data_IF_018111495178
#
_entry.id   IF_018111495178
#
_cell.length_a   1.000
_cell.length_b   1.000
_cell.length_c   1.000
_cell.angle_alpha   90.00
_cell.angle_beta   90.00
_cell.angle_gamma   90.00
#
_symmetry.space_group_name_H-M   'P 1'
#
loop_
_entity.id
_entity.type
_entity.pdbx_description
1 polymer ?
#
# COMPACT_ATOMS: atom_id res chain seq x y z
N UNK A 1 6.14 -1.82 -6.84
CA UNK A 1 4.56 -1.46 -6.07
C UNK A 1 4.32 -1.86 -5.31
N UNK A 2 4.06 -0.75 -4.40
CA UNK A 2 3.13 -0.64 -3.00
C UNK A 2 1.65 -0.76 -2.64
N UNK A 3 1.25 -1.19 -2.08
CA UNK A 3 -0.15 -0.69 -1.54
C UNK A 3 -0.56 0.01 0.04
N UNK A 4 -1.36 0.43 -0.32
CA UNK A 4 -1.75 1.11 1.03
C UNK A 4 -2.54 2.11 1.17
N UNK A 5 -2.94 2.54 2.78
CA UNK A 5 -4.02 3.84 2.66
C UNK A 5 -3.43 5.37 2.66
N UNK A 6 -1.97 4.96 3.41
CA UNK A 6 -1.28 6.11 3.90
C UNK A 6 -1.69 7.23 4.01
N UNK A 7 -2.82 6.98 5.13
CA UNK A 7 -3.60 8.03 5.90
C UNK A 7 -2.63 9.05 6.82
N UNK A 8 -2.99 10.37 6.73
CA UNK A 8 -1.77 11.13 7.19
C UNK A 8 -0.27 10.89 6.97
N UNK A 9 0.46 10.94 5.64
CA UNK A 9 1.91 11.01 5.62
C UNK A 9 2.49 11.13 6.74
N UNK A 10 3.17 10.58 7.72
CA UNK A 10 4.20 10.31 8.37
C UNK A 10 5.65 9.77 8.46
N UNK A 11 6.66 9.60 9.24
CA UNK A 11 7.90 9.43 9.18
C UNK A 11 8.13 7.59 8.90
N UNK A 12 7.06 7.21 9.63
CA UNK A 12 7.09 5.72 9.04
C UNK A 12 6.88 5.43 7.67
N UNK A 13 6.15 6.09 7.06
CA UNK A 13 5.46 6.07 6.09
C UNK A 13 6.78 6.38 4.76
N UNK A 14 7.35 7.52 5.42
CA UNK A 14 8.17 8.11 4.26
C UNK A 14 9.43 7.25 4.26
N UNK A 15 9.90 6.57 5.37
CA UNK A 15 10.92 5.46 5.56
C UNK A 15 10.71 4.03 4.63
N UNK A 16 9.17 3.94 4.96
CA UNK A 16 8.76 2.54 3.89
C UNK A 16 8.52 2.97 2.78
N UNK A 17 8.60 4.04 1.74
CA UNK A 17 8.63 4.80 0.84
C UNK A 17 10.33 4.46 -0.18
N UNK A 18 10.85 4.66 0.57
CA UNK A 18 12.45 5.33 0.80
C UNK A 18 12.99 3.69 0.46
N UNK A 19 12.90 2.16 1.85
CA UNK A 19 12.96 1.27 1.37
C UNK A 19 12.53 0.54 -0.28
N UNK A 20 11.09 0.92 -0.28
CA UNK A 20 10.50 0.39 -1.30
C UNK A 20 11.04 0.83 -2.88
N UNK A 21 11.15 2.01 -2.92
CA UNK A 21 12.25 2.98 -3.88
C UNK A 21 13.23 2.42 -4.02
N UNK A 22 14.11 1.65 -3.01
CA UNK A 22 15.15 1.07 -3.39
C UNK A 22 15.39 -0.31 -4.08
N UNK A 23 14.15 -0.70 -3.81
CA UNK A 23 13.89 -1.85 -4.63
C UNK A 23 13.96 -1.86 -6.31
N UNK A 24 14.21 -0.42 -6.54
CA UNK A 24 14.40 -0.53 -8.10
C UNK A 24 14.32 0.71 -8.46
N UNK A 25 14.27 1.36 -9.42
CA UNK A 25 14.48 2.47 -10.05
C UNK A 25 12.73 3.29 -10.20
N UNK A 26 11.77 2.72 -9.97
CA UNK A 26 10.26 3.06 -10.45
C UNK A 26 9.54 2.27 -9.56
N UNK A 27 9.01 3.37 -8.44
CA UNK A 27 7.68 3.23 -7.61
C UNK A 27 6.42 3.79 -7.89
N UNK A 28 5.61 2.74 -7.74
CA UNK A 28 4.27 2.78 -7.88
C UNK A 28 3.57 2.32 -6.38
N UNK A 29 2.39 3.40 -6.39
CA UNK A 29 1.50 3.04 -5.22
C UNK A 29 0.48 3.18 -5.85
N UNK A 30 -0.26 1.80 -5.66
CA UNK A 30 -1.49 1.73 -5.48
C UNK A 30 -2.69 1.85 -3.88
N UNK A 31 -3.04 3.40 -3.96
CA UNK A 31 -3.44 3.63 -3.55
C UNK A 31 -5.59 3.40 -3.11
N UNK A 32 -5.73 3.00 -1.94
CA UNK A 32 -6.43 2.33 -1.47
C UNK A 32 -7.61 3.75 -1.62
N UNK A 33 -9.11 3.40 -2.00
CA UNK A 33 -10.15 4.27 -1.68
C UNK A 33 -10.57 4.38 -0.74
N UNK A 34 -11.07 5.54 -0.24
CA UNK A 34 -12.10 5.81 1.14
C UNK A 34 -12.92 4.90 1.48
N UNK A 35 -13.85 4.09 0.38
CA UNK A 35 -14.45 3.13 0.28
C UNK A 35 -13.58 1.73 1.15
N UNK A 36 -12.75 1.23 0.53
CA UNK A 36 -11.91 -0.31 1.13
C UNK A 36 -11.59 0.52 2.39
N UNK A 37 -10.64 1.87 2.43
CA UNK A 37 -10.31 2.30 3.81
C UNK A 37 -11.58 1.50 5.43
N UNK A 38 -12.85 2.59 4.75
CA UNK A 38 -13.91 2.39 5.71
C UNK A 38 -14.50 0.86 5.59
N UNK A 39 -14.26 -0.09 4.70
CA UNK A 39 -14.62 -1.44 4.75
C UNK A 39 -13.60 -2.54 5.67
N UNK A 40 -12.73 -1.84 5.40
CA UNK A 40 -11.52 -2.90 5.89
C UNK A 40 -10.93 -2.29 7.70
N UNK A 41 -11.11 -1.22 7.68
CA UNK A 41 -10.52 -0.39 8.94
C UNK A 41 -12.45 -0.21 9.87
N UNK A 42 -13.10 -0.29 9.47
CA UNK A 42 -14.03 -0.19 10.18
C UNK A 42 -14.79 1.82 10.09
N UNK A 43 -13.41 2.61 9.81
CA UNK A 43 -13.51 3.64 9.97
C UNK A 43 -13.64 4.85 9.18
N UNK A 44 -13.57 5.96 8.68
CA UNK A 44 -13.10 7.09 7.91
C UNK A 44 -11.65 6.96 7.48
N UNK A 45 -11.01 7.39 6.89
CA UNK A 45 -9.69 7.70 6.31
C UNK A 45 -9.83 9.37 7.26
N UNK A 46 -9.05 9.93 7.64
CA UNK A 46 -8.54 11.43 7.95
C UNK A 46 -8.33 12.39 6.60
N UNK A 47 -7.88 11.45 5.95
CA UNK A 47 -7.58 12.23 4.61
C UNK A 47 -8.22 11.71 3.07
N UNK A 48 -9.13 12.36 2.70
CA UNK A 48 -10.01 11.77 1.08
C UNK A 48 -8.71 11.25 0.59
N UNK A 49 -9.21 10.63 -0.50
CA UNK A 49 -8.27 10.37 -1.44
C UNK A 49 -7.54 11.33 -2.07
N UNK A 50 -7.99 11.84 -2.78
CA UNK A 50 -7.72 13.08 -3.59
C UNK A 50 -5.92 13.80 -2.56
N UNK A 51 -6.79 13.98 -1.33
CA UNK A 51 -5.69 14.65 -0.54
C UNK A 51 -4.27 13.88 0.00
N UNK A 52 -4.76 12.11 0.14
CA UNK A 52 -3.78 11.41 0.12
C UNK A 52 -2.73 11.09 -1.19
N UNK A 53 -3.39 11.46 -2.25
CA UNK A 53 -2.38 11.32 -3.55
C UNK A 53 -1.97 12.59 -3.71
N UNK A 54 -2.16 13.69 -3.70
CA UNK A 54 -1.33 14.59 -3.34
C UNK A 54 -0.09 14.85 -2.67
N UNK A 55 -0.53 14.40 -1.60
CA UNK A 55 0.65 14.12 -0.13
C UNK A 55 1.45 13.06 -0.94
N UNK A 56 1.30 12.58 -1.14
CA UNK A 56 1.95 11.11 -2.09
C UNK A 56 3.05 11.52 -3.28
N UNK A 57 2.12 12.57 -3.96
CA UNK A 57 2.86 12.73 -5.44
C UNK A 57 4.04 13.70 -5.11
N UNK A 58 3.56 14.47 -3.66
CA UNK A 58 4.83 15.65 -3.22
C UNK A 58 6.12 14.80 -2.65
N UNK A 59 6.18 13.56 -2.39
CA UNK A 59 7.15 12.77 -1.79
C UNK A 59 8.11 12.49 -2.77
N UNK A 60 9.04 12.37 -2.89
CA UNK A 60 10.59 12.29 -3.89
C UNK A 60 11.05 10.99 -3.81
N UNK A 61 10.50 9.94 -3.20
CA UNK A 61 10.52 8.36 -3.85
C UNK A 61 9.35 7.92 -4.84
N UNK A 62 7.94 8.79 -4.92
CA UNK A 62 7.45 8.09 -5.18
C UNK A 62 6.88 8.88 -6.97
N UNK A 63 6.76 7.93 -7.52
CA UNK A 63 7.13 8.14 -9.30
C UNK A 63 5.49 8.24 -10.01
N UNK A 64 4.66 7.57 -9.77
CA UNK A 64 3.43 7.67 -9.65
C UNK A 64 2.54 6.84 -8.47
N UNK A 65 0.89 7.28 -8.35
CA UNK A 65 0.28 7.31 -7.51
C UNK A 65 -1.05 6.56 -8.41
N UNK A 66 -1.63 5.50 -8.22
CA UNK A 66 -3.08 4.93 -8.88
C UNK A 66 -3.69 4.54 -8.19
N UNK A 67 -5.02 4.58 -8.16
CA UNK A 67 -6.18 4.21 -7.59
C UNK A 67 -6.15 2.09 -7.72
N UNK A 68 -6.35 1.74 -6.03
CA UNK A 68 -5.34 0.63 -6.45
C UNK A 68 -7.26 -0.63 -6.58
N UNK A 69 -7.44 -1.34 -6.52
CA UNK A 69 -8.55 -2.00 -6.67
C UNK A 69 -9.66 -1.84 -5.66
N UNK A 70 -10.70 -1.68 -6.38
CA UNK A 70 -12.27 -1.09 -5.31
C UNK A 70 -12.72 -2.20 -5.19
N UNK A 71 -13.88 -1.99 -4.03
CA UNK A 71 -14.59 -3.03 -3.50
C UNK A 71 -15.21 -3.98 -4.64
N UNK A 72 -15.61 -5.13 -4.49
CA UNK A 72 -16.47 -5.79 -5.29
C UNK A 72 -17.61 -5.49 -4.96
N UNK A 73 -19.14 -6.13 -5.78
CA UNK A 73 -20.14 -5.69 -5.67
C UNK A 73 -21.04 -6.25 -4.17
N UNK A 74 -20.55 -7.31 -3.39
CA UNK A 74 -20.27 -7.82 -2.55
C UNK A 74 -19.65 -7.19 -1.39
N UNK A 75 -19.10 -6.28 -1.94
CA UNK A 75 -17.95 -5.52 -0.49
C UNK A 75 -17.02 -6.03 -0.23
N UNK A 76 -16.53 -7.09 -0.83
CA UNK A 76 -15.38 -7.86 -0.39
C UNK A 76 -14.22 -7.13 -0.94
N UNK A 77 -13.21 -7.00 -0.24
CA UNK A 77 -11.75 -6.85 -0.68
C UNK A 77 -11.71 -6.98 -2.21
N UNK A 78 -11.04 -6.22 -3.47
CA UNK A 78 -10.82 -6.41 -4.19
C UNK A 78 -9.10 -6.79 -4.11
N UNK A 79 -8.91 -7.34 -2.86
CA UNK A 79 -7.49 -8.08 -2.77
C UNK A 79 -7.67 -9.58 -4.00
N UNK A 80 -8.49 -9.66 -4.31
CA UNK A 80 -8.76 -11.27 -5.18
C UNK A 80 -8.34 -10.66 -6.59
N UNK A 81 -9.00 -9.32 -6.56
CA UNK A 81 -9.23 -9.17 -8.53
C UNK A 81 -7.73 -8.41 -8.91
N UNK A 82 -6.81 -7.86 -8.15
CA UNK A 82 -5.84 -7.86 -8.97
C UNK A 82 -5.17 -6.93 -10.04
N UNK A 83 -6.26 -6.25 -10.31
CA UNK A 83 -6.24 -5.58 -11.64
C UNK A 83 -5.50 -4.74 -12.02
N UNK A 84 -4.64 -3.68 -10.51
CA UNK A 84 -3.82 -3.05 -11.29
C UNK A 84 -2.53 -3.46 -11.37
N UNK A 85 -2.82 -4.81 -10.66
CA UNK A 85 -0.77 -5.16 -10.73
C UNK A 85 -0.93 -6.45 -12.76
N UNK A 86 -2.49 -6.86 -13.21
CA UNK A 86 -2.46 -7.17 -14.17
C UNK A 86 -1.84 -6.08 -15.19
N UNK A 87 -2.85 -4.76 -15.27
CA UNK A 87 -2.28 -3.75 -15.81
C UNK A 87 -1.19 -3.40 -16.48
N UNK A 88 -0.51 -2.92 -14.85
CA UNK A 88 0.72 -2.35 -14.29
C UNK A 88 2.27 -3.50 -14.34
N UNK A 89 1.96 -4.62 -14.14
CA UNK A 89 2.72 -5.52 -14.72
C UNK A 89 3.88 -5.57 -13.88
N UNK A 90 4.12 -5.25 -12.03
CA UNK A 90 4.86 -4.95 -11.90
C UNK A 90 6.11 -6.07 -11.42
N UNK A 91 7.44 -5.40 -11.84
CA UNK A 91 8.45 -6.50 -11.23
C UNK A 91 8.53 -6.95 -10.12
N UNK A 92 8.70 -5.96 -9.34
CA UNK A 92 8.44 -6.42 -7.78
C UNK A 92 7.51 -5.69 -6.68
N UNK A 93 6.16 -6.43 -5.94
CA UNK A 93 5.54 -5.86 -4.76
C UNK A 93 6.22 -6.26 -3.48
N UNK A 94 6.55 -4.72 -3.25
CA UNK A 94 6.81 -4.84 -1.24
C UNK A 94 5.48 -4.19 -0.65
N UNK A 95 5.46 -5.56 0.19
CA UNK A 95 4.96 -5.35 1.43
C UNK A 95 5.42 -5.23 2.97
N UNK A 96 4.26 -3.95 3.53
CA UNK A 96 4.81 -3.89 4.84
C UNK A 96 4.87 -4.67 5.96
N UNK A 97 5.64 -5.01 7.23
CA UNK A 97 5.62 -5.91 7.75
C UNK A 97 4.80 -6.22 8.36
N UNK A 98 3.44 -5.33 8.66
CA UNK A 98 2.20 -5.77 9.18
C UNK A 98 1.08 -6.05 8.25
N UNK A 99 1.36 -6.35 7.24
CA UNK A 99 0.48 -6.85 5.69
C UNK A 99 0.95 -8.22 5.48
N UNK A 100 0.56 -8.89 6.39
CA UNK A 100 0.61 -10.33 6.61
C UNK A 100 -0.33 -11.81 5.43
N UNK A 101 -1.52 -10.93 5.81
CA UNK A 101 -2.53 -11.56 4.66
C UNK A 101 -2.13 -11.02 3.49
N UNK A 102 -2.03 -9.84 3.11
CA UNK A 102 -1.57 -9.45 1.45
C UNK A 102 -0.24 -10.03 1.19
N UNK A 103 0.67 -10.28 1.57
CA UNK A 103 1.71 -10.63 1.51
C UNK A 103 1.64 -12.23 1.14
N UNK A 104 0.68 -13.22 1.80
CA UNK A 104 0.56 -14.81 2.13
C UNK A 104 -0.40 -14.70 0.76
N UNK A 105 -1.47 -13.61 0.04
CA UNK A 105 -2.42 -14.24 -0.89
C UNK A 105 -1.31 -13.86 -2.04
N UNK A 106 -0.89 -12.98 -1.99
CA UNK A 106 -0.02 -12.39 -3.62
C UNK A 106 1.31 -13.64 -3.29
N UNK A 107 1.76 -14.08 -2.71
CA UNK A 107 2.60 -15.14 -2.40
C UNK A 107 2.18 -16.48 -3.03
N UNK A 108 1.15 -16.79 -2.74
CA UNK A 108 0.26 -17.83 -3.63
C UNK A 108 -0.60 -17.93 -4.31
N UNK A 109 -0.57 -16.70 -5.02
CA UNK A 109 -0.98 -16.40 -6.31
C UNK A 109 -0.19 -16.16 -7.56
N UNK A 110 0.79 -15.34 -6.99
CA UNK A 110 1.94 -15.56 -7.60
C UNK A 110 3.47 -16.99 -8.02
N UNK A 111 3.10 -17.88 -7.08
CA UNK A 111 3.90 -18.95 -6.67
C UNK A 111 4.58 -19.66 -7.94
N UNK A 112 4.23 -19.57 -9.29
CA UNK A 112 4.58 -20.27 -10.55
C UNK A 112 4.61 -18.90 -11.30
N UNK A 113 5.15 -17.91 -11.01
CA UNK A 113 5.67 -16.77 -11.95
C UNK A 113 7.18 -16.33 -11.41
N UNK A 114 7.64 -15.92 -12.25
CA UNK A 114 9.14 -15.22 -11.91
C UNK A 114 8.73 -13.55 -11.92
N UNK A 115 7.38 -13.37 -12.43
CA UNK A 115 7.17 -11.82 -12.17
C UNK A 115 5.74 -11.72 -11.33
N UNK A 116 5.01 -10.70 -10.61
CA UNK A 116 6.04 -10.12 -9.45
C UNK A 116 6.86 -11.21 -8.62
N UNK A 117 7.89 -10.51 -7.80
CA UNK A 117 8.82 -11.14 -6.92
C UNK A 117 8.15 -10.47 -5.79
N UNK A 118 7.76 -10.80 -4.43
CA UNK A 118 6.81 -10.30 -3.37
C UNK A 118 8.11 -10.39 -2.23
N UNK A 119 8.37 -9.07 -1.75
CA UNK A 119 9.35 -8.89 -0.60
C UNK A 119 8.62 -7.95 0.50
N UNK A 120 9.17 -8.65 1.39
CA UNK A 120 7.74 -7.49 2.82
C UNK A 120 9.38 -7.14 3.63
N UNK A 121 8.93 -5.93 3.61
CA UNK A 121 10.02 -4.66 3.70
C UNK A 121 10.36 -4.96 5.63
N UNK A 122 11.35 -4.79 6.59
CA UNK A 122 11.20 -4.58 7.55
C UNK A 122 10.62 -3.36 8.45
N UNK A 123 9.90 -3.71 9.53
CA UNK A 123 9.54 -2.28 10.05
C UNK A 123 10.85 -1.71 10.19
N UNK A 124 10.66 0.13 10.36
CA UNK A 124 11.47 1.29 10.67
C UNK A 124 10.73 1.74 12.39
N UNK A 125 11.45 1.41 13.27
CA UNK A 125 10.85 1.65 14.59
C UNK A 125 9.92 1.40 15.05
N UNK A 126 9.40 0.29 14.95
CA UNK A 126 7.81 -0.49 15.26
C UNK A 126 7.19 0.22 16.40
N UNK A 127 7.80 0.56 17.67
CA UNK A 127 7.20 1.16 18.57
C UNK A 127 7.14 2.85 18.73
N UNK A 128 7.70 3.69 17.66
CA UNK A 128 7.11 4.56 18.03
C UNK A 128 7.14 5.32 16.74
N UNK A 129 6.51 4.55 15.46
CA UNK A 129 5.83 5.40 14.13
C UNK A 129 5.00 4.33 13.40
N UNK A 130 3.93 3.13 14.61
CA UNK A 130 2.88 2.73 13.94
C UNK A 130 1.75 3.57 13.71
N UNK A 131 1.08 3.94 12.76
CA UNK A 131 -0.01 4.08 12.19
C UNK A 131 -1.00 4.20 13.41
N UNK A 132 -1.16 3.34 13.91
CA UNK A 132 -2.49 3.25 15.09
C UNK A 132 -2.06 3.99 16.48
N UNK A 133 -0.69 4.38 16.90
CA UNK A 133 -0.66 4.98 17.50
C UNK A 133 -0.67 6.50 17.24
N UNK A 134 -0.32 7.08 15.67
CA UNK A 134 -0.33 8.12 15.68
C UNK A 134 -1.35 8.30 15.27
N UNK A 135 -2.43 7.54 15.07
CA UNK A 135 -3.89 7.92 14.63
C UNK A 135 -4.46 8.60 16.01
N UNK A 136 -4.05 8.46 16.92
CA UNK A 136 -4.88 8.43 18.78
C UNK A 136 -4.25 9.89 18.89
N UNK A 137 -3.18 10.42 18.41
CA UNK A 137 -2.58 11.93 18.58
C UNK A 137 -2.85 12.72 18.56
N UNK A 138 -3.75 12.51 16.98
CA UNK A 138 -4.34 13.68 16.06
C UNK A 138 -5.73 14.18 15.94
#
# INVERSE_FOLDING_TARGET
MVFGSFDVLHEGHRHFLQDAKALGDYLIIALASDASIRFLKGHEPKQSFDERAAALSLNENVDEVVAGDELDDDGNDALGTWQVIEKLQPNIIACGYDQQAINTLLTKRFATLDSPQIISLAPFEPTIYKSSLLNSLI
#
